data_IF_950194345059
#
_entry.id   IF_950194345059
#
_cell.length_a   1.000
_cell.length_b   1.000
_cell.length_c   1.000
_cell.angle_alpha   90.00
_cell.angle_beta   90.00
_cell.angle_gamma   90.00
#
_symmetry.space_group_name_H-M   'P 1'
#
loop_
_entity.id
_entity.type
_entity.pdbx_description
1 polymer ?
#
# COMPACT_ATOMS: atom_id res chain seq x y z
N UNK A 1 3.42 20.90 -23.68
CA UNK A 1 1.89 21.15 -23.41
C UNK A 1 1.95 22.70 -22.80
N UNK A 2 2.60 22.97 -22.00
CA UNK A 2 2.78 24.16 -20.88
C UNK A 2 3.12 25.24 -22.00
N UNK A 3 4.23 25.20 -22.86
CA UNK A 3 4.90 26.23 -24.12
C UNK A 3 4.14 26.89 -25.01
N UNK A 4 2.97 26.08 -25.51
CA UNK A 4 1.71 26.59 -26.54
C UNK A 4 1.27 27.29 -26.04
N UNK A 5 0.78 26.86 -24.84
CA UNK A 5 -0.64 27.42 -23.97
C UNK A 5 -0.26 28.82 -23.50
N UNK A 6 1.36 29.19 -22.49
CA UNK A 6 1.86 29.89 -22.74
C UNK A 6 2.61 31.23 -23.71
N UNK A 7 2.71 30.72 -24.69
CA UNK A 7 2.75 31.29 -26.03
C UNK A 7 1.55 31.71 -26.15
N UNK A 8 0.38 31.04 -26.54
CA UNK A 8 -0.99 31.72 -26.46
C UNK A 8 -1.78 32.63 -25.84
N UNK A 9 -1.11 32.48 -24.91
CA UNK A 9 -1.74 34.12 -23.65
C UNK A 9 -0.60 34.69 -23.83
N UNK A 10 0.98 34.63 -23.67
CA UNK A 10 1.14 35.57 -24.47
C UNK A 10 1.17 36.36 -25.67
N UNK A 11 0.26 35.46 -26.66
CA UNK A 11 0.11 36.42 -28.12
C UNK A 11 -1.00 36.92 -27.75
N UNK A 12 -2.12 36.42 -26.80
CA UNK A 12 -3.09 37.57 -26.90
C UNK A 12 -2.64 38.34 -26.03
N UNK A 13 -2.10 38.63 -25.33
CA UNK A 13 -1.32 39.90 -24.67
C UNK A 13 -0.58 40.41 -25.68
N UNK A 14 -0.19 40.17 -26.74
CA UNK A 14 0.72 41.47 -27.37
C UNK A 14 -0.10 41.95 -28.67
N UNK A 15 -1.38 40.60 -28.97
CA UNK A 15 -1.50 41.09 -30.10
C UNK A 15 -3.15 40.74 -30.00
N UNK A 16 -3.71 41.00 -28.89
CA UNK A 16 -5.49 41.06 -28.91
C UNK A 16 -5.41 43.12 -28.79
N UNK A 17 -6.29 43.14 -29.88
CA UNK A 17 -6.30 44.95 -30.02
C UNK A 17 -7.00 45.12 -28.76
N UNK A 18 -8.05 44.48 -27.80
CA UNK A 18 -8.66 44.79 -26.70
C UNK A 18 -7.80 44.06 -25.25
N UNK A 19 -6.91 43.47 -25.84
CA UNK A 19 -5.73 43.19 -24.39
C UNK A 19 -5.52 44.82 -23.28
N UNK A 20 -5.66 45.89 -24.09
CA UNK A 20 -5.16 47.24 -23.93
C UNK A 20 -6.73 48.04 -23.55
N UNK A 21 -7.61 47.26 -23.80
CA UNK A 21 -8.99 48.18 -23.95
C UNK A 21 -9.58 48.48 -22.62
N UNK A 22 -9.68 49.65 -22.18
CA UNK A 22 -10.55 49.28 -20.56
C UNK A 22 -11.94 49.88 -20.72
N UNK A 23 -12.51 48.97 -19.88
CA UNK A 23 -14.05 48.90 -20.09
C UNK A 23 -14.52 50.48 -19.80
N UNK A 24 -15.48 50.46 -21.22
CA UNK A 24 -16.15 51.87 -20.42
C UNK A 24 -17.15 52.14 -19.48
N UNK A 25 -17.19 52.94 -18.39
CA UNK A 25 -18.15 53.11 -17.37
C UNK A 25 -19.14 53.85 -18.66
N UNK A 26 -20.24 53.35 -18.48
CA UNK A 26 -21.35 53.97 -19.73
C UNK A 26 -22.41 53.99 -18.72
N UNK A 27 -22.36 53.64 -17.37
CA UNK A 27 -23.59 53.88 -15.91
C UNK A 27 -24.26 55.19 -15.50
N UNK A 28 -23.91 56.26 -16.07
CA UNK A 28 -24.41 57.45 -15.88
C UNK A 28 -24.39 57.98 -16.80
N UNK A 29 -24.24 57.47 -18.40
CA UNK A 29 -24.42 58.07 -19.74
C UNK A 29 -25.93 58.14 -20.40
N UNK A 30 -26.20 59.43 -20.50
CA UNK A 30 -27.43 59.46 -20.75
C UNK A 30 -27.29 59.01 -23.05
N UNK A 31 -28.09 57.82 -23.13
CA UNK A 31 -28.24 56.68 -24.41
C UNK A 31 -26.73 56.89 -24.42
N UNK A 32 -26.01 55.83 -23.90
CA UNK A 32 -24.65 55.35 -24.59
C UNK A 32 -24.85 55.26 -26.37
N UNK A 33 -23.60 55.47 -26.84
CA UNK A 33 -23.94 54.93 -28.85
C UNK A 33 -23.27 53.19 -28.45
N UNK A 34 -23.71 52.86 -29.64
CA UNK A 34 -23.79 51.63 -30.96
C UNK A 34 -22.16 51.37 -30.49
N UNK A 35 -21.31 51.92 -30.42
CA UNK A 35 -19.73 51.75 -30.58
C UNK A 35 -19.25 51.38 -29.27
N UNK A 36 -20.02 52.58 -28.47
CA UNK A 36 -19.44 52.30 -26.97
C UNK A 36 -19.98 51.16 -26.04
N UNK A 37 -21.31 50.88 -26.78
CA UNK A 37 -21.66 49.68 -26.56
C UNK A 37 -20.99 47.83 -26.94
N UNK A 38 -20.58 48.27 -28.18
CA UNK A 38 -19.89 47.32 -29.00
C UNK A 38 -18.43 47.12 -28.42
N UNK A 39 -17.81 48.20 -27.87
CA UNK A 39 -16.36 48.56 -27.40
C UNK A 39 -16.57 47.23 -26.13
N UNK A 40 -17.68 47.70 -25.33
CA UNK A 40 -17.74 46.98 -23.78
C UNK A 40 -18.19 45.71 -24.23
N UNK A 41 -18.87 45.11 -25.22
CA UNK A 41 -19.05 43.66 -25.45
C UNK A 41 -17.77 42.79 -26.04
N UNK A 42 -16.94 43.77 -26.74
CA UNK A 42 -15.31 43.25 -26.95
C UNK A 42 -14.63 43.15 -26.12
N UNK A 43 -14.33 44.02 -25.16
CA UNK A 43 -13.90 43.63 -23.79
C UNK A 43 -14.44 42.76 -22.96
N UNK A 44 -15.83 42.51 -22.55
CA UNK A 44 -15.91 41.50 -22.54
C UNK A 44 -16.21 40.15 -22.45
N UNK A 45 -15.86 40.10 -23.67
CA UNK A 45 -15.97 38.93 -24.56
C UNK A 45 -14.13 38.36 -24.44
N UNK A 46 -13.53 38.68 -24.75
CA UNK A 46 -12.26 38.97 -24.26
C UNK A 46 -11.59 38.32 -23.33
N UNK A 47 -12.05 39.25 -22.50
CA UNK A 47 -11.88 39.40 -20.65
C UNK A 47 -12.52 37.77 -20.53
N UNK A 48 -13.44 37.41 -21.38
CA UNK A 48 -14.08 35.96 -20.97
C UNK A 48 -13.22 34.96 -21.54
N UNK A 49 -12.29 34.68 -22.86
CA UNK A 49 -11.78 34.19 -23.25
C UNK A 49 -10.08 33.93 -22.87
N UNK A 50 -10.25 34.74 -21.95
CA UNK A 50 -8.89 34.69 -21.39
C UNK A 50 -9.06 33.55 -20.26
N UNK A 51 -9.69 34.66 -19.24
CA UNK A 51 -10.27 33.98 -18.29
C UNK A 51 -10.34 32.25 -18.30
N UNK A 52 -10.82 31.70 -19.51
CA UNK A 52 -11.48 30.26 -19.71
C UNK A 52 -10.17 29.58 -19.92
N UNK A 53 -9.26 30.42 -21.12
CA UNK A 53 -7.78 29.53 -21.09
C UNK A 53 -7.21 29.60 -19.99
N UNK A 54 -6.65 30.47 -19.10
CA UNK A 54 -6.54 30.51 -17.59
C UNK A 54 -7.08 29.44 -17.10
N UNK A 55 -8.07 28.95 -16.58
CA UNK A 55 -8.94 28.01 -15.95
C UNK A 55 -8.82 26.93 -16.32
N UNK A 56 -8.83 26.44 -17.64
CA UNK A 56 -8.62 25.17 -18.54
C UNK A 56 -7.07 24.89 -18.24
N UNK A 57 -6.24 25.62 -18.09
CA UNK A 57 -4.82 25.25 -17.54
C UNK A 57 -4.79 25.22 -16.21
N UNK A 58 -5.21 25.82 -15.43
CA UNK A 58 -5.68 25.55 -14.11
C UNK A 58 -5.96 23.93 -13.68
N UNK A 59 -7.37 24.23 -14.29
CA UNK A 59 -8.13 22.50 -14.05
C UNK A 59 -7.58 21.55 -14.62
N UNK A 60 -6.65 21.49 -16.02
CA UNK A 60 -5.48 20.70 -16.19
C UNK A 60 -4.60 20.26 -15.14
N UNK A 61 -3.89 21.41 -14.62
CA UNK A 61 -2.91 21.04 -13.84
C UNK A 61 -3.38 20.49 -12.22
N UNK A 62 -4.42 20.91 -11.72
CA UNK A 62 -5.30 19.86 -10.78
C UNK A 62 -5.54 18.73 -11.23
N UNK A 63 -6.36 18.10 -12.35
CA UNK A 63 -6.67 16.80 -12.69
C UNK A 63 -4.98 16.17 -13.16
N UNK A 64 -4.03 16.61 -13.37
CA UNK A 64 -2.50 16.00 -13.68
C UNK A 64 -1.84 15.54 -12.21
N UNK A 65 -2.00 16.84 -11.15
CA UNK A 65 -1.81 16.22 -9.43
C UNK A 65 -2.69 15.32 -8.72
N UNK A 66 -4.07 15.62 -9.31
CA UNK A 66 -5.04 14.15 -8.87
C UNK A 66 -4.24 12.95 -9.46
N UNK A 67 -4.49 12.64 -10.09
CA UNK A 67 -3.66 11.63 -11.29
C UNK A 67 -2.44 10.80 -10.32
N UNK A 68 -1.62 12.07 -9.79
CA UNK A 68 -0.18 11.72 -9.30
C UNK A 68 -0.20 11.53 -7.98
N UNK A 69 -1.15 11.81 -7.13
CA UNK A 69 -2.00 11.61 -5.83
C UNK A 69 -2.29 10.06 -5.72
N UNK A 70 -3.82 9.61 -6.80
CA UNK A 70 -4.08 8.75 -7.06
C UNK A 70 -3.00 7.33 -6.92
N UNK A 71 -2.33 7.49 -7.94
CA UNK A 71 -1.23 6.55 -8.22
C UNK A 71 -0.42 6.21 -6.86
N UNK A 72 0.29 7.65 -6.15
CA UNK A 72 0.61 7.17 -4.96
C UNK A 72 0.08 6.86 -3.77
N UNK A 73 -1.45 6.92 -3.42
CA UNK A 73 -2.15 6.42 -2.63
C UNK A 73 -2.47 4.74 -2.86
N UNK A 74 -2.60 4.16 -3.74
CA UNK A 74 -2.36 2.95 -4.78
C UNK A 74 -1.13 1.98 -4.60
N UNK A 75 0.14 2.66 -4.70
CA UNK A 75 1.33 2.36 -4.51
C UNK A 75 1.28 2.11 -3.22
N UNK A 76 1.02 3.30 -2.06
CA UNK A 76 1.13 3.15 -0.40
C UNK A 76 0.23 2.23 0.04
N UNK A 77 -1.28 1.91 -0.50
CA UNK A 77 -2.01 0.45 0.09
C UNK A 77 -1.77 -0.90 -0.71
N UNK A 78 -0.72 -0.86 -1.61
CA UNK A 78 -0.15 -2.11 -2.25
C UNK A 78 1.55 -2.14 -1.22
N UNK A 79 2.13 -1.35 -0.89
CA UNK A 79 2.85 -1.31 0.62
C UNK A 79 2.73 -1.95 1.66
N UNK A 80 1.72 -1.30 2.26
CA UNK A 80 1.18 -1.34 3.38
C UNK A 80 0.40 -2.65 3.51
N UNK A 81 -0.58 -2.96 2.44
CA UNK A 81 -0.77 -4.87 2.26
C UNK A 81 0.50 -5.23 2.37
N UNK A 82 1.29 -5.40 1.98
CA UNK A 82 2.63 -6.43 1.93
C UNK A 82 3.17 -6.59 3.15
N UNK A 83 3.02 -5.45 3.66
CA UNK A 83 3.68 -4.83 4.90
C UNK A 83 2.77 -5.88 6.04
N UNK A 84 1.39 -5.47 5.84
CA UNK A 84 0.77 -6.48 6.89
C UNK A 84 0.48 -7.85 7.18
N UNK A 85 1.25 -8.72 5.20
CA UNK A 85 1.36 -9.87 4.82
C UNK A 85 2.71 -10.36 5.38
N UNK A 86 4.08 -9.31 5.46
CA UNK A 86 4.96 -10.31 6.19
C UNK A 86 4.96 -10.21 7.78
N UNK A 87 4.73 -9.17 8.09
CA UNK A 87 4.48 -8.88 9.37
C UNK A 87 3.19 -9.96 9.77
N UNK A 88 2.24 -10.46 9.24
CA UNK A 88 1.44 -11.58 9.91
C UNK A 88 2.21 -12.99 9.55
N UNK A 89 2.62 -13.59 8.85
CA UNK A 89 3.97 -14.64 8.27
C UNK A 89 5.48 -14.26 9.64
N UNK A 90 5.74 -13.04 9.50
CA UNK A 90 7.02 -13.46 10.72
C UNK A 90 6.40 -12.96 12.00
N UNK A 91 5.53 -13.09 12.38
CA UNK A 91 4.41 -12.45 13.65
C UNK A 91 5.55 -13.40 14.95
N UNK A 92 6.05 -12.20 15.74
CA UNK A 92 7.02 -13.01 16.92
C UNK A 92 6.21 -13.53 17.97
N UNK A 93 6.59 -14.25 17.95
CA UNK A 93 6.23 -15.54 19.30
C UNK A 93 5.77 -14.21 20.79
N UNK A 94 4.24 -13.77 21.04
CA UNK A 94 4.58 -13.08 22.54
C UNK A 94 5.14 -14.08 23.60
N UNK A 95 5.40 -13.73 24.84
CA UNK A 95 6.38 -14.16 25.60
C UNK A 95 5.26 -15.24 26.27
N UNK A 96 4.36 -15.14 25.93
CA UNK A 96 3.64 -16.13 26.85
C UNK A 96 3.80 -17.37 25.89
N UNK A 97 3.55 -17.79 25.00
CA UNK A 97 3.74 -18.73 23.86
C UNK A 97 5.32 -18.92 23.53
N UNK A 98 6.32 -18.37 23.72
CA UNK A 98 7.45 -18.22 24.14
C UNK A 98 7.69 -19.35 25.56
N UNK A 99 7.15 -18.81 26.43
CA UNK A 99 6.57 -19.65 27.90
C UNK A 99 6.70 -21.13 27.52
N UNK A 100 5.13 -21.01 27.63
CA UNK A 100 4.55 -22.27 27.05
C UNK A 100 5.40 -22.94 26.85
N UNK A 101 5.79 -23.10 25.18
CA UNK A 101 6.65 -23.99 24.35
C UNK A 101 7.92 -24.41 24.94
N UNK A 102 8.22 -23.25 25.97
CA UNK A 102 9.71 -23.78 26.82
C UNK A 102 9.52 -24.45 27.72
N UNK A 103 8.03 -24.01 28.57
CA UNK A 103 7.44 -25.48 29.29
C UNK A 103 7.14 -26.55 28.67
N UNK A 104 6.70 -27.23 27.73
CA UNK A 104 6.62 -28.06 26.40
C UNK A 104 7.53 -28.77 26.50
N UNK A 105 8.99 -28.05 26.19
CA UNK A 105 10.25 -28.76 25.60
C UNK A 105 10.52 -29.20 26.53
N UNK A 106 10.39 -28.73 28.04
CA UNK A 106 11.02 -28.74 29.69
C UNK A 106 10.64 -30.06 29.35
N UNK A 107 9.62 -30.68 29.32
CA UNK A 107 8.54 -31.79 29.45
C UNK A 107 9.12 -32.93 28.82
N UNK A 108 9.58 -32.74 27.62
CA UNK A 108 9.83 -33.70 26.40
C UNK A 108 10.87 -34.64 27.15
N UNK A 109 12.30 -34.38 27.62
CA UNK A 109 13.34 -35.46 28.52
C UNK A 109 12.68 -36.14 29.40
N UNK A 110 11.84 -36.11 29.75
CA UNK A 110 10.95 -36.83 31.26
C UNK A 110 10.64 -38.07 30.45
N UNK A 111 9.66 -37.60 29.53
CA UNK A 111 9.10 -38.58 29.00
C UNK A 111 9.83 -39.59 27.75
N UNK A 112 10.37 -39.02 27.32
CA UNK A 112 12.06 -40.04 26.85
C UNK A 112 12.77 -40.50 27.80
N UNK A 113 13.07 -40.58 28.80
CA UNK A 113 13.71 -41.13 29.63
C UNK A 113 12.75 -42.12 30.16
N UNK A 114 11.63 -41.69 30.61
CA UNK A 114 10.94 -42.87 31.32
C UNK A 114 10.18 -44.35 30.00
N UNK A 115 10.18 -43.97 28.63
CA UNK A 115 9.96 -44.34 27.72
C UNK A 115 11.16 -45.41 27.86
N UNK A 116 12.35 -45.30 28.06
CA UNK A 116 13.69 -45.37 27.78
C UNK A 116 13.98 -46.66 28.68
N UNK A 117 13.59 -46.40 30.21
CA UNK A 117 13.44 -47.29 31.17
C UNK A 117 12.66 -48.45 31.31
N UNK A 118 11.04 -48.35 30.60
CA UNK A 118 10.22 -49.04 30.38
C UNK A 118 10.72 -49.88 29.29
N UNK A 119 11.15 -49.47 28.12
CA UNK A 119 12.21 -50.69 27.03
C UNK A 119 12.84 -51.25 27.65
N UNK A 120 14.09 -51.23 28.41
CA UNK A 120 15.05 -51.52 29.19
C UNK A 120 14.56 -53.03 30.36
N UNK A 121 13.64 -52.36 30.85
CA UNK A 121 13.11 -53.68 31.54
C UNK A 121 11.85 -54.64 30.61
N UNK A 122 11.45 -54.41 29.63
CA UNK A 122 10.84 -55.18 28.72
C UNK A 122 11.67 -56.16 28.13
N UNK A 123 12.62 -55.33 28.00
CA UNK A 123 13.84 -55.78 27.37
C UNK A 123 14.83 -56.93 28.17
N UNK A 124 14.82 -56.67 29.23
CA UNK A 124 15.78 -57.54 30.58
C UNK A 124 14.95 -58.90 30.78
N UNK A 125 13.43 -58.50 30.12
CA UNK A 125 12.19 -59.96 30.71
C UNK A 125 12.28 -60.96 29.90
N UNK A 126 12.57 -60.18 28.25
CA UNK A 126 12.87 -61.25 26.96
C UNK A 126 13.68 -61.23 27.25
N UNK A 127 15.02 -60.85 27.40
CA UNK A 127 16.31 -61.51 27.58
C UNK A 127 16.35 -62.69 28.54
N UNK A 128 16.06 -62.63 29.80
CA UNK A 128 15.67 -63.54 31.02
C UNK A 128 14.94 -64.43 30.04
N UNK A 129 13.71 -64.58 29.53
CA UNK A 129 12.87 -65.42 29.12
C UNK A 129 14.18 -66.19 27.51
N UNK A 130 14.36 -65.83 27.39
CA UNK A 130 15.52 -66.78 26.23
C UNK A 130 16.33 -67.04 26.83
N UNK A 131 17.09 -66.67 27.85
CA UNK A 131 18.05 -67.49 29.26
C UNK A 131 17.63 -68.84 29.50
N UNK A 132 16.63 -68.65 29.83
CA UNK A 132 15.82 -70.27 30.71
C UNK A 132 14.78 -70.76 29.65
N UNK A 133 14.73 -70.41 28.21
CA UNK A 133 14.31 -71.53 27.07
C UNK A 133 15.61 -71.88 26.51
N UNK A 134 16.75 -71.36 26.75
CA UNK A 134 18.22 -71.96 26.32
C UNK A 134 18.66 -72.78 27.11
N UNK A 135 18.93 -72.07 28.63
CA UNK A 135 19.20 -73.59 29.39
C UNK A 135 18.36 -74.52 29.71
N UNK A 136 16.89 -74.77 28.95
CA UNK A 136 16.27 -75.63 29.07
C UNK A 136 16.56 -76.39 27.71
N UNK A 137 16.46 -75.63 26.90
CA UNK A 137 17.23 -76.75 25.83
C UNK A 137 19.00 -77.30 25.93
N UNK A 138 19.51 -76.72 26.44
CA UNK A 138 20.97 -77.08 27.25
C UNK A 138 20.77 -78.50 28.15
N UNK A 139 19.80 -78.65 28.95
CA UNK A 139 19.24 -79.35 30.06
C UNK A 139 19.08 -80.63 29.35
N UNK A 140 18.21 -80.51 28.05
CA UNK A 140 17.50 -81.57 27.37
C UNK A 140 18.47 -82.45 25.91
N UNK A 141 19.79 -81.16 25.59
CA UNK A 141 20.76 -81.43 24.87
C UNK A 141 21.57 -82.43 25.71
N UNK A 142 22.19 -81.83 26.58
CA UNK A 142 23.44 -82.65 27.50
C UNK A 142 23.18 -83.06 28.89
N UNK A 143 21.63 -83.08 29.42
CA UNK A 143 21.42 -84.14 30.59
C UNK A 143 20.43 -85.36 29.84
#
# INVERSE_FOLDING_TARGET
>A
MSEKWEEAIQQWYTSSHTSKLDYLDLAETHSPTRNELAHNLAVIYDRTCLFSRVNLKNFKAIIEKNQSLEREIKGLKHSIKTLTALLSENRPLTKQEVRDLVAEISKQPKLVEEEALRLTQSLNQKLQRVEQLLSRIEKQIFG
#
